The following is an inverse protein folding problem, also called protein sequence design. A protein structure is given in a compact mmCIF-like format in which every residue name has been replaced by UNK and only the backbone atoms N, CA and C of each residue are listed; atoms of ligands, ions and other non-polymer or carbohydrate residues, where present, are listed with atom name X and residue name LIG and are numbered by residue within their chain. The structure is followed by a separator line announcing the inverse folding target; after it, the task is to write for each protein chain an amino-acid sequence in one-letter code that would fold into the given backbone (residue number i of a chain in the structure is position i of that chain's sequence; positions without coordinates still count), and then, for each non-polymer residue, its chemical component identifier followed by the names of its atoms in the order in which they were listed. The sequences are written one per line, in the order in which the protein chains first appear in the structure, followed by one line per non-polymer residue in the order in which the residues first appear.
data_IF_299293536869
#
_entry.id   IF_299293536869
#
_cell.length_a   1.000
_cell.length_b   1.000
_cell.length_c   1.000
_cell.angle_alpha   90.00
_cell.angle_beta   90.00
_cell.angle_gamma   90.00
#
_symmetry.space_group_name_H-M   'P 1'
#
loop_
_entity.id
_entity.type
_entity.pdbx_description
1 polymer ?
#
# COMPACT_ATOMS: atom_id res chain seq x y z
N UNK A 1 -35.21 57.54 -11.61
CA UNK A 1 -36.12 56.18 -11.44
C UNK A 1 -34.89 55.55 -10.14
N UNK A 2 -35.27 55.24 -8.69
CA UNK A 2 -34.30 55.21 -8.18
C UNK A 2 -35.22 53.99 -7.24
N UNK A 3 -34.34 52.74 -7.39
CA UNK A 3 -34.40 51.90 -7.35
C UNK A 3 -34.11 51.15 -5.40
N UNK A 4 -35.01 51.03 -4.85
CA UNK A 4 -34.50 50.43 -3.39
C UNK A 4 -34.88 49.42 -3.26
N UNK A 5 -33.58 48.59 -3.03
CA UNK A 5 -33.38 47.49 -2.59
C UNK A 5 -33.78 47.33 -1.24
N UNK A 6 -34.59 46.62 -1.02
CA UNK A 6 -35.02 45.99 0.39
C UNK A 6 -33.78 44.97 0.83
N UNK A 7 -33.38 44.98 2.30
CA UNK A 7 -32.55 44.54 2.87
C UNK A 7 -32.49 42.56 2.17
N UNK A 8 -33.52 42.16 2.48
CA UNK A 8 -34.15 41.17 2.41
C UNK A 8 -33.86 40.62 1.02
N UNK A 9 -34.32 40.98 -0.03
CA UNK A 9 -34.06 40.54 -1.75
C UNK A 9 -32.42 41.32 -1.68
N UNK A 10 -31.86 41.91 -0.68
CA UNK A 10 -29.92 42.13 -1.40
C UNK A 10 -29.65 40.29 -0.79
N UNK A 11 -29.72 39.98 0.61
CA UNK A 11 -29.24 39.06 1.10
C UNK A 11 -29.89 37.44 0.45
N UNK A 12 -31.10 37.89 -0.29
CA UNK A 12 -31.50 36.48 -0.82
C UNK A 12 -30.28 36.45 -1.55
N UNK A 13 -30.39 37.67 -2.87
CA UNK A 13 -29.59 37.61 -3.95
C UNK A 13 -27.87 36.68 -3.56
N UNK A 14 -27.59 37.76 -2.45
CA UNK A 14 -26.28 36.92 -1.97
C UNK A 14 -26.14 35.69 -1.74
N UNK A 15 -27.07 34.95 -1.13
CA UNK A 15 -27.36 33.78 -0.95
C UNK A 15 -27.69 33.21 -1.61
N UNK A 16 -28.37 33.57 -3.05
CA UNK A 16 -27.61 32.48 -4.15
C UNK A 16 -26.49 32.48 -4.98
N UNK A 17 -25.87 33.56 -4.59
CA UNK A 17 -24.69 33.63 -5.81
C UNK A 17 -23.82 32.83 -4.92
N UNK A 18 -23.51 32.61 -3.39
CA UNK A 18 -22.95 31.88 -2.86
C UNK A 18 -23.37 30.29 -3.23
N UNK A 19 -24.86 29.63 -3.21
CA UNK A 19 -25.23 28.82 -3.42
C UNK A 19 -24.70 28.33 -4.83
N UNK A 20 -24.44 29.31 -5.71
CA UNK A 20 -24.27 28.56 -7.54
C UNK A 20 -22.39 27.96 -7.08
N UNK A 21 -22.20 29.03 -6.49
CA UNK A 21 -20.69 28.85 -6.60
C UNK A 21 -20.55 28.07 -5.54
N UNK A 22 -21.08 27.13 -4.94
CA UNK A 22 -20.53 26.38 -3.80
C UNK A 22 -21.09 24.82 -5.04
N UNK A 23 -22.05 24.87 -5.88
CA UNK A 23 -22.35 23.99 -6.67
C UNK A 23 -21.41 23.91 -7.35
N UNK A 24 -20.68 24.95 -8.32
CA UNK A 24 -19.89 24.90 -9.08
C UNK A 24 -18.72 24.35 -8.51
N UNK A 25 -18.14 24.46 -7.36
CA UNK A 25 -17.07 23.97 -6.06
C UNK A 25 -17.07 22.45 -5.71
N UNK A 26 -18.26 22.08 -5.92
CA UNK A 26 -18.57 20.47 -5.44
C UNK A 26 -18.47 19.78 -6.61
N UNK A 27 -18.94 20.43 -8.02
CA UNK A 27 -18.46 19.47 -9.44
C UNK A 27 -17.36 19.46 -9.87
N UNK A 28 -16.63 20.76 -9.64
CA UNK A 28 -15.12 20.64 -9.67
C UNK A 28 -14.07 19.56 -8.63
N UNK A 29 -14.80 19.38 -7.46
CA UNK A 29 -14.15 18.57 -6.56
C UNK A 29 -14.62 16.89 -7.00
N UNK A 30 -16.09 17.02 -7.49
CA UNK A 30 -16.36 15.41 -7.73
C UNK A 30 -15.20 14.88 -8.95
N UNK A 31 -14.95 15.92 -9.76
CA UNK A 31 -14.69 15.77 -11.06
C UNK A 31 -12.74 15.26 -10.91
N UNK A 32 -12.46 16.18 -9.70
CA UNK A 32 -10.52 15.93 -9.64
C UNK A 32 -10.83 14.24 -8.56
N UNK A 33 -11.70 14.62 -7.80
CA UNK A 33 -12.23 13.01 -7.46
C UNK A 33 -11.82 12.20 -7.87
N UNK A 34 -12.73 11.94 -9.38
CA UNK A 34 -13.13 10.66 -10.39
C UNK A 34 -11.70 10.82 -10.92
N UNK A 35 -10.85 11.73 -10.98
CA UNK A 35 -9.76 11.35 -12.13
C UNK A 35 -8.53 11.44 -10.80
N UNK A 36 -8.35 10.87 -9.27
CA UNK A 36 -7.46 11.02 -8.90
C UNK A 36 -7.94 9.55 -8.84
N UNK A 37 -9.37 9.04 -8.45
CA UNK A 37 -9.66 7.48 -8.07
C UNK A 37 -9.24 6.67 -9.50
N UNK A 38 -9.73 6.71 -10.58
CA UNK A 38 -9.59 6.26 -12.08
C UNK A 38 -8.23 6.19 -11.88
N UNK A 39 -7.09 7.06 -11.94
CA UNK A 39 -5.35 7.14 -12.00
C UNK A 39 -5.16 6.22 -10.52
N UNK A 40 -5.41 6.12 -9.65
CA UNK A 40 -5.02 5.42 -8.77
C UNK A 40 -5.33 3.72 -8.92
N UNK A 41 -6.46 3.39 -8.77
CA UNK A 41 -7.27 2.03 -9.72
C UNK A 41 -6.47 1.90 -10.71
N UNK A 42 -6.00 2.57 -11.72
CA UNK A 42 -5.07 1.79 -13.05
C UNK A 42 -3.48 1.87 -12.55
N UNK A 43 -3.20 2.53 -11.44
CA UNK A 43 -1.74 1.66 -11.18
C UNK A 43 -2.12 0.86 -9.86
N UNK A 44 -2.71 0.74 -9.54
CA UNK A 44 -3.23 -0.07 -8.79
C UNK A 44 -3.19 -1.59 -9.40
N UNK A 45 -4.28 -2.12 -9.89
CA UNK A 45 -4.46 -3.32 -11.22
C UNK A 45 -3.08 -3.31 -11.81
N UNK A 46 -2.34 -2.49 -12.30
CA UNK A 46 -0.98 -2.69 -13.30
C UNK A 46 0.19 -3.59 -11.45
N UNK A 47 0.01 -3.13 -10.64
CA UNK A 47 1.17 -2.90 -10.06
C UNK A 47 0.38 -4.47 -9.39
N UNK A 48 -0.94 -4.66 -8.49
CA UNK A 48 -1.09 -6.18 -8.48
C UNK A 48 -0.90 -7.06 -9.55
N UNK A 49 -1.13 -7.35 -10.20
CA UNK A 49 -0.88 -7.61 -11.49
C UNK A 49 0.54 -8.72 -11.34
N UNK A 50 1.64 -7.26 -11.38
CA UNK A 50 3.00 -7.82 -11.20
C UNK A 50 3.31 -8.02 -10.10
N UNK A 51 2.67 -8.11 -8.72
CA UNK A 51 2.65 -8.36 -7.71
C UNK A 51 2.26 -9.36 -7.36
N UNK A 52 1.13 -9.96 -8.13
CA UNK A 52 0.24 -11.41 -8.01
C UNK A 52 1.47 -12.46 -9.04
N UNK A 53 1.56 -12.01 -10.03
CA UNK A 53 2.51 -13.11 -10.93
C UNK A 53 3.70 -13.08 -10.28
N UNK A 54 4.46 -12.33 -9.74
CA UNK A 54 5.66 -12.13 -8.43
C UNK A 54 5.91 -13.14 -7.47
N UNK A 55 4.74 -12.95 -6.96
CA UNK A 55 3.55 -13.51 -5.30
C UNK A 55 4.08 -15.05 -6.04
N UNK A 56 3.10 -15.70 -7.10
CA UNK A 56 3.15 -16.97 -7.62
C UNK A 56 4.15 -17.54 -7.98
N UNK A 57 5.43 -16.95 -8.76
CA UNK A 57 6.64 -17.40 -8.53
C UNK A 57 7.57 -17.37 -8.08
N UNK A 58 7.44 -16.70 -6.69
CA UNK A 58 7.92 -16.85 -5.30
C UNK A 58 8.21 -18.51 -4.66
N UNK A 59 6.67 -19.36 -4.21
CA UNK A 59 6.66 -20.27 -4.16
C UNK A 59 7.24 -21.49 -5.14
N UNK A 60 7.52 -21.01 -6.01
CA UNK A 60 7.89 -21.91 -7.64
C UNK A 60 9.51 -21.68 -7.37
N UNK A 61 9.94 -20.62 -7.35
CA UNK A 61 11.66 -20.29 -6.86
C UNK A 61 12.00 -21.10 -5.47
N UNK A 62 10.92 -21.05 -4.58
CA UNK A 62 11.17 -21.42 -2.89
C UNK A 62 11.36 -23.00 -3.44
N UNK A 63 10.49 -23.53 -4.24
CA UNK A 63 10.10 -25.30 -4.35
C UNK A 63 11.49 -25.21 -4.69
N UNK A 64 11.89 -24.49 -6.53
CA UNK A 64 13.13 -25.34 -6.95
C UNK A 64 14.18 -24.80 -5.89
N UNK A 65 14.34 -23.96 -5.64
CA UNK A 65 15.65 -23.55 -4.46
C UNK A 65 15.71 -24.97 -3.15
N UNK A 66 14.56 -25.11 -2.77
CA UNK A 66 14.52 -26.56 -2.13
C UNK A 66 14.77 -27.66 -2.57
N UNK A 67 14.25 -28.32 -3.97
CA UNK A 67 14.84 -29.23 -4.65
C UNK A 67 16.34 -29.04 -4.93
N UNK A 68 17.07 -28.10 -5.02
CA UNK A 68 18.16 -27.93 -5.53
C UNK A 68 19.24 -27.94 -4.03
N UNK A 69 18.92 -27.30 -2.87
CA UNK A 69 19.55 -27.68 -1.65
C UNK A 69 19.50 -28.95 -1.10
N UNK A 70 18.53 -29.65 -1.28
CA UNK A 70 18.51 -31.31 -1.56
C UNK A 70 19.23 -31.72 -2.09
N UNK A 71 19.28 -31.85 -3.31
CA UNK A 71 20.23 -32.43 -4.64
C UNK A 71 21.83 -31.94 -4.68
N UNK A 72 21.88 -30.96 -3.99
CA UNK A 72 23.16 -30.28 -3.62
C UNK A 72 23.84 -30.91 -2.22
N UNK A 73 22.60 -31.52 -1.61
CA UNK A 73 23.09 -32.05 -0.19
C UNK A 73 23.68 -32.99 -0.54
N UNK A 74 22.74 -34.46 -1.36
CA UNK A 74 22.73 -35.48 -1.89
C UNK A 74 24.18 -35.88 -2.35
N UNK A 75 24.57 -35.03 -3.20
CA UNK A 75 25.79 -34.64 -4.20
C UNK A 75 26.65 -33.94 -3.38
N UNK A 76 26.78 -33.97 -2.36
CA UNK A 76 27.95 -33.49 -1.98
C UNK A 76 28.47 -34.71 -0.49
N UNK A 77 27.57 -35.13 -0.32
CA UNK A 77 27.34 -36.72 0.80
C UNK A 77 27.61 -37.66 -0.52
N UNK A 78 27.34 -37.77 -1.28
CA UNK A 78 27.82 -39.07 -2.44
C UNK A 78 29.34 -38.42 -2.70
N UNK A 79 29.79 -37.54 -2.87
CA UNK A 79 31.17 -36.58 -3.13
C UNK A 79 31.83 -37.08 -2.23
N UNK A 80 31.50 -37.15 -0.47
CA UNK A 80 32.45 -36.80 0.45
C UNK A 80 32.61 -38.60 0.32
N UNK A 81 31.56 -39.64 0.22
CA UNK A 81 32.02 -40.23 0.23
C UNK A 81 32.75 -41.13 -0.87
N UNK A 82 32.79 -40.90 -1.76
CA UNK A 82 33.67 -40.66 -3.16
C UNK A 82 35.25 -40.53 -2.47
N UNK A 83 35.21 -39.61 -1.79
CA UNK A 83 36.37 -38.63 -1.73
C UNK A 83 37.04 -39.38 -0.45
N UNK A 84 36.60 -39.98 0.17
CA UNK A 84 36.59 -40.57 1.15
C UNK A 84 37.55 -41.96 0.81
N UNK A 85 37.27 -42.66 0.09
CA UNK A 85 37.83 -43.65 -1.11
C UNK A 85 38.97 -42.63 -1.65
N UNK A 86 38.87 -41.65 -1.98
CA UNK A 86 40.34 -41.26 -3.09
C UNK A 86 41.18 -40.49 -2.46
N UNK A 87 42.01 -40.78 -1.65
CA UNK A 87 43.26 -40.06 -0.92
C UNK A 87 43.09 -38.36 -0.94
N UNK A 88 44.41 -37.68 -0.33
CA UNK A 88 44.32 -36.24 0.49
C UNK A 88 44.46 -35.48 -0.53
N UNK A 89 44.41 -35.54 -1.59
CA UNK A 89 44.49 -34.19 -2.60
C UNK A 89 43.15 -33.51 -3.23
N UNK A 90 41.60 -34.03 -2.79
CA UNK A 90 40.39 -33.18 -3.45
C UNK A 90 40.22 -32.63 -2.55
N UNK A 91 40.95 -31.95 -0.94
CA UNK A 91 40.38 -31.25 0.12
C UNK A 91 39.88 -29.93 -0.81
N UNK A 92 40.20 -29.12 -1.66
CA UNK A 92 40.01 -27.75 -2.54
C UNK A 92 38.32 -28.35 -2.60
N UNK A 93 38.23 -29.18 -3.09
CA UNK A 93 36.40 -29.10 -3.97
C UNK A 93 35.36 -29.37 -2.43
N UNK A 94 36.00 -30.15 -1.83
CA UNK A 94 35.11 -29.85 -0.36
C UNK A 94 35.04 -28.74 0.30
N UNK A 95 35.51 -27.73 0.17
CA UNK A 95 36.36 -26.29 0.04
C UNK A 95 34.88 -25.82 -0.38
N UNK A 96 34.78 -25.58 -1.70
CA UNK A 96 33.71 -25.24 -2.70
C UNK A 96 32.10 -25.37 -2.51
N UNK A 97 32.17 -26.80 -2.47
CA UNK A 97 30.77 -27.39 -1.52
C UNK A 97 30.19 -26.51 -0.51
N UNK A 98 30.79 -26.86 0.48
CA UNK A 98 30.83 -26.50 1.59
C UNK A 98 30.24 -24.49 1.78
N UNK A 99 30.72 -23.83 0.80
CA UNK A 99 30.13 -22.36 0.48
C UNK A 99 29.11 -22.27 -0.29
N UNK A 100 28.70 -23.32 -1.23
CA UNK A 100 27.42 -22.66 -1.81
C UNK A 100 26.17 -23.80 -1.49
N UNK A 101 26.78 -24.85 -0.05
CA UNK A 101 25.42 -24.83 0.68
C UNK A 101 25.12 -23.80 1.74
N UNK A 102 26.14 -22.98 2.03
CA UNK A 102 25.87 -21.89 2.72
C UNK A 102 25.30 -20.77 2.24
N UNK A 103 25.90 -20.54 0.86
CA UNK A 103 25.14 -19.66 -0.14
C UNK A 103 23.49 -19.52 -0.57
N UNK A 104 23.05 -21.08 -0.34
CA UNK A 104 21.78 -21.22 -0.85
C UNK A 104 21.01 -21.15 0.59
N UNK A 105 21.54 -21.27 1.39
CA UNK A 105 20.79 -20.94 3.09
C UNK A 105 20.72 -19.40 3.10
N UNK A 106 21.60 -18.55 2.82
CA UNK A 106 21.26 -17.51 3.06
C UNK A 106 20.22 -17.02 2.18
N UNK A 107 20.35 -17.46 0.55
CA UNK A 107 19.14 -16.86 -0.20
C UNK A 107 17.61 -17.46 0.19
N UNK A 108 17.28 -18.44 1.06
CA UNK A 108 16.27 -19.06 1.76
C UNK A 108 15.93 -17.43 2.45
N UNK A 109 17.00 -16.96 3.80
CA UNK A 109 16.56 -16.26 4.42
C UNK A 109 16.11 -15.01 4.21
N UNK A 110 17.12 -14.62 3.05
CA UNK A 110 16.52 -13.23 2.56
C UNK A 110 15.27 -13.12 1.96
N UNK A 111 14.83 -14.32 1.76
CA UNK A 111 13.45 -14.52 0.98
C UNK A 111 12.25 -14.08 1.89
N UNK A 112 12.30 -14.77 2.75
CA UNK A 112 11.66 -14.44 4.30
C UNK A 112 11.89 -13.32 4.17
N UNK A 113 13.13 -12.72 4.81
CA UNK A 113 13.07 -11.42 5.16
C UNK A 113 12.53 -10.73 4.22
N UNK A 114 11.96 -11.06 3.08
CA UNK A 114 11.82 -9.88 2.04
C UNK A 114 10.24 -9.61 2.01
N UNK A 115 9.84 -10.80 2.48
CA UNK A 115 8.63 -11.08 2.58
C UNK A 115 7.44 -10.36 4.15
N UNK A 116 8.36 -10.79 5.18
CA UNK A 116 8.16 -9.97 6.18
C UNK A 116 8.53 -8.16 5.94
N UNK A 117 8.91 -7.90 5.15
CA UNK A 117 9.06 -6.25 5.12
C UNK A 117 7.79 -5.51 4.41
N UNK A 118 7.26 -6.66 3.32
CA UNK A 118 6.36 -6.22 2.47
C UNK A 118 5.18 -6.28 3.61
N UNK A 119 4.69 -7.24 4.57
CA UNK A 119 3.71 -7.19 5.39
C UNK A 119 3.66 -6.03 6.28
N UNK A 120 4.70 -5.51 6.70
CA UNK A 120 4.96 -4.26 7.69
C UNK A 120 4.85 -3.10 6.87
N UNK A 121 5.02 -2.81 5.42
CA UNK A 121 5.02 -1.88 4.90
C UNK A 121 3.16 -1.45 4.28
N UNK A 122 2.39 -2.96 4.33
CA UNK A 122 1.10 -2.85 4.75
C UNK A 122 0.41 -2.29 5.47
N UNK A 123 1.00 -2.91 6.50
CA UNK A 123 0.31 -2.55 8.12
C UNK A 123 0.30 -0.87 8.38
N UNK A 124 1.92 -0.46 7.87
CA UNK A 124 2.09 0.88 8.43
C UNK A 124 1.20 1.58 7.75
N UNK A 125 1.06 1.63 6.10
CA UNK A 125 -0.83 2.25 4.94
C UNK A 125 -2.00 2.16 6.16
N UNK A 126 -2.43 0.61 6.42
CA UNK A 126 -3.14 0.76 7.31
C UNK A 126 -3.42 2.16 8.56
N UNK A 127 -2.23 1.92 9.29
CA UNK A 127 -2.17 2.96 10.39
C UNK A 127 -2.21 4.27 9.97
N UNK A 128 -1.50 4.38 8.83
CA UNK A 128 -1.47 6.07 8.47
C UNK A 128 -3.53 6.33 8.02
N UNK A 129 -4.06 5.46 7.37
CA UNK A 129 -5.44 5.87 7.60
C UNK A 129 -6.26 5.78 8.28
N UNK A 130 -5.80 4.90 9.38
CA UNK A 130 -6.71 4.75 10.68
C UNK A 130 -6.56 6.11 11.30
N UNK A 131 -5.13 6.95 11.63
CA UNK A 131 -4.92 8.06 11.81
C UNK A 131 -6.01 8.93 11.38
N UNK A 132 -5.61 9.20 10.10
CA UNK A 132 -6.32 10.21 9.73
C UNK A 132 -7.78 10.64 9.38
N UNK A 133 -8.32 9.29 9.62
CA UNK A 133 -10.20 9.21 10.05
C UNK A 133 -10.50 9.15 10.81
N UNK A 134 -9.42 9.02 12.27
CA UNK A 134 -9.73 9.68 13.53
C UNK A 134 -9.84 11.17 13.53
N UNK A 135 -8.68 11.68 12.65
CA UNK A 135 -8.76 13.50 12.73
C UNK A 135 -10.13 14.20 11.92
N UNK A 136 -10.33 13.23 10.91
CA UNK A 136 -11.52 13.71 10.02
C UNK A 136 -13.28 13.79 10.96
N UNK A 137 -12.72 12.69 11.66
CA UNK A 137 -14.41 12.88 12.99
C UNK A 137 -14.25 14.10 13.72
N UNK A 138 -13.40 14.33 14.16
CA UNK A 138 -13.19 16.10 15.00
C UNK A 138 -13.60 17.04 14.26
N UNK A 139 -13.08 17.42 12.92
CA UNK A 139 -13.86 18.40 11.67
C UNK A 139 -15.18 18.08 12.32
N UNK A 140 -15.84 17.04 11.29
CA UNK A 140 -17.37 16.45 11.32
C UNK A 140 -18.19 17.01 12.51
N UNK A 141 -17.57 16.61 13.48
CA UNK A 141 -18.45 17.15 14.74
C UNK A 141 -18.54 18.89 14.71
N UNK A 142 -16.80 19.45 14.82
CA UNK A 142 -17.27 20.80 14.89
C UNK A 142 -18.42 21.30 13.90
N UNK A 143 -18.18 21.09 12.90
CA UNK A 143 -19.05 21.58 11.69
C UNK A 143 -20.41 21.27 12.04
N UNK A 144 -21.17 20.27 12.57
CA UNK A 144 -22.39 19.90 13.12
C UNK A 144 -22.60 20.93 14.12
N UNK A 145 -21.80 21.18 15.06
CA UNK A 145 -21.99 22.39 16.04
C UNK A 145 -22.31 24.10 15.37
N UNK A 146 -21.56 23.81 14.59
CA UNK A 146 -21.71 25.37 13.87
C UNK A 146 -22.37 25.31 13.27
N UNK A 147 -23.30 24.50 12.33
CA UNK A 147 -24.75 23.79 11.94
C UNK A 147 -25.99 24.23 12.63
N UNK A 148 -25.34 24.12 13.74
CA UNK A 148 -26.77 23.78 15.13
C UNK A 148 -26.57 25.28 15.79
N UNK A 149 -26.08 25.77 15.73
CA UNK A 149 -25.67 27.36 16.36
C UNK A 149 -26.25 27.84 15.09
N UNK A 150 -26.54 27.70 14.05
CA UNK A 150 -26.90 29.01 12.87
C UNK A 150 -28.21 28.30 12.72
N UNK A 151 -28.79 27.06 12.88
CA UNK A 151 -30.18 26.43 13.08
C UNK A 151 -31.04 27.30 13.73
N UNK A 152 -29.98 27.32 15.07
CA UNK A 152 -31.14 27.68 16.40
C UNK A 152 -31.25 29.21 16.23
N UNK A 153 -30.31 29.72 15.49
CA UNK A 153 -30.55 31.30 15.41
C UNK A 153 -31.48 31.45 14.27
N UNK A 154 -31.82 31.05 13.93
CA UNK A 154 -32.18 31.09 12.49
C UNK A 154 -34.29 30.37 12.80
N UNK A 155 -34.12 30.15 14.07
CA UNK A 155 -35.77 29.10 14.49
C UNK A 155 -35.95 30.49 15.97
N UNK A 156 -35.34 30.87 16.08
CA UNK A 156 -35.55 32.03 17.32
C UNK A 156 -36.16 33.85 16.61
N UNK A 157 -36.04 33.98 15.36
CA UNK A 157 -36.31 34.75 14.44
C UNK A 157 -38.02 33.97 13.88
#
# INVERSE_FOLDING_TARGET
MDATITINELFSFVLYLLGIGLLFYMIMLVRNINRIVVKTRQIVDIREKEIDAALKEVPDIMSNTSNIVSNVSHITDDTKELVEKVSPDITDILGNTSSIFKKADTMGEKALESMELITESISEVACAIEDNIRNISDYVYLILEIIDVIKNVLKRK
#
